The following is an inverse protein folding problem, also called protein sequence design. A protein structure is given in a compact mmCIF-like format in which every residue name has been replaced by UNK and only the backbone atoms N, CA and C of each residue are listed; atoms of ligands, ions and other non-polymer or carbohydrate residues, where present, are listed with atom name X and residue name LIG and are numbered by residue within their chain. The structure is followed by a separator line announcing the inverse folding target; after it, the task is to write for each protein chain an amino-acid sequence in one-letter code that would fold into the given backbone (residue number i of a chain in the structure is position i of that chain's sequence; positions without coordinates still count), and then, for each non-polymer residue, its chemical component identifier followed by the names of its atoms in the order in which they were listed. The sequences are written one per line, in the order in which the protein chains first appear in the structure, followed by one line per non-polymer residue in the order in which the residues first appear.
data_IF_698602476143
#
_entry.id   IF_698602476143
#
_cell.length_a   1.000
_cell.length_b   1.000
_cell.length_c   1.000
_cell.angle_alpha   90.00
_cell.angle_beta   90.00
_cell.angle_gamma   90.00
#
_symmetry.space_group_name_H-M   'P 1'
#
loop_
_entity.id
_entity.type
_entity.pdbx_description
1 polymer ?
#
# COMPACT_ATOMS: atom_id res chain seq x y z
N UNK A 1 -3.34 -6.78 -10.52
CA UNK A 1 -4.12 -6.90 -9.35
C UNK A 1 -5.28 -7.99 -9.14
N UNK A 2 -6.40 -7.81 -10.11
CA UNK A 2 -7.67 -8.82 -9.86
C UNK A 2 -7.56 -10.17 -9.74
N UNK A 3 -6.50 -10.58 -10.48
CA UNK A 3 -6.33 -12.22 -10.89
C UNK A 3 -5.43 -12.54 -9.06
N UNK A 4 -4.79 -11.44 -8.74
CA UNK A 4 -3.56 -11.67 -7.56
C UNK A 4 -5.33 -11.79 -6.32
N UNK A 5 -5.52 -11.18 -6.22
CA UNK A 5 -6.72 -10.73 -5.40
C UNK A 5 -7.56 -12.19 -5.31
N UNK A 6 -8.37 -12.67 -6.46
CA UNK A 6 -8.99 -13.52 -6.95
C UNK A 6 -8.12 -14.69 -5.99
N UNK A 7 -7.09 -14.79 -6.92
CA UNK A 7 -5.80 -16.02 -6.81
C UNK A 7 -5.27 -16.09 -5.15
N UNK A 8 -5.46 -15.51 -4.70
CA UNK A 8 -4.25 -15.32 -3.41
C UNK A 8 -5.52 -14.25 -2.60
N UNK A 9 -6.72 -14.25 -1.58
CA UNK A 9 -7.37 -13.39 -1.25
C UNK A 9 -6.56 -13.03 0.17
N UNK A 10 -5.83 -13.53 1.01
CA UNK A 10 -5.11 -13.27 1.63
C UNK A 10 -3.67 -12.10 1.53
N UNK A 11 -3.51 -12.42 0.40
CA UNK A 11 -2.54 -11.02 -0.30
C UNK A 11 -2.87 -9.47 -0.18
N UNK A 12 -4.27 -9.50 -0.23
CA UNK A 12 -4.49 -7.93 0.23
C UNK A 12 -4.30 -7.86 1.62
N UNK A 13 -5.07 -8.76 2.30
CA UNK A 13 -4.62 -8.30 3.83
C UNK A 13 -3.46 -7.81 4.47
N UNK A 14 -2.29 -8.69 3.50
CA UNK A 14 -1.07 -8.86 3.58
C UNK A 14 -0.26 -7.12 3.42
N UNK A 15 -0.84 -7.11 2.28
CA UNK A 15 -0.31 -5.88 1.67
C UNK A 15 -1.12 -4.29 2.01
N UNK A 16 -2.09 -4.73 2.16
CA UNK A 16 -2.52 -3.35 2.15
C UNK A 16 -3.54 -3.09 3.96
N UNK A 17 -3.56 -1.93 4.47
CA UNK A 17 -4.09 -1.56 5.43
C UNK A 17 -5.40 -2.04 5.62
N UNK A 18 -6.34 -1.39 6.54
CA UNK A 18 -7.79 -1.30 6.80
C UNK A 18 -7.88 -0.45 6.26
N UNK A 19 -7.47 0.75 6.22
CA UNK A 19 -7.56 2.15 5.69
C UNK A 19 -7.72 2.24 4.24
N UNK A 20 -6.61 1.57 3.36
CA UNK A 20 -6.12 0.96 2.16
C UNK A 20 -7.31 0.44 1.52
N UNK A 21 -8.02 -0.95 2.24
CA UNK A 21 -8.36 -1.45 1.40
C UNK A 21 -10.40 -1.14 1.74
N UNK A 22 -10.75 -0.56 2.59
CA UNK A 22 -12.03 0.35 3.31
C UNK A 22 -12.11 1.11 1.55
N UNK A 23 -11.13 2.01 1.64
CA UNK A 23 -10.69 3.02 0.03
C UNK A 23 -10.61 2.10 -1.68
N UNK A 24 -10.41 1.22 -1.51
CA UNK A 24 -10.13 0.84 -2.35
C UNK A 24 -11.34 -0.24 -2.75
N UNK A 25 -12.11 -0.73 -2.16
CA UNK A 25 -13.18 -1.67 -2.12
C UNK A 25 -14.43 -0.60 -1.98
N UNK A 26 -14.39 0.43 -1.57
CA UNK A 26 -15.27 1.79 -1.77
C UNK A 26 -15.41 2.05 -3.31
N UNK A 27 -14.07 1.43 -3.98
CA UNK A 27 -14.50 1.89 -5.66
C UNK A 27 -15.49 0.59 -6.58
N UNK A 28 -15.78 -0.15 -6.05
CA UNK A 28 -16.71 -0.95 -6.62
C UNK A 28 -15.85 -1.86 -7.81
N UNK A 29 -16.27 -2.05 -8.84
CA UNK A 29 -15.74 -2.33 -10.41
C UNK A 29 -14.45 -1.88 -10.48
N UNK A 30 -13.78 -0.69 -9.89
CA UNK A 30 -12.66 -0.14 -9.94
C UNK A 30 -11.66 -0.63 -8.87
N UNK A 31 -12.09 -0.95 -7.87
CA UNK A 31 -11.71 -1.86 -6.72
C UNK A 31 -9.60 -2.59 -7.66
N UNK A 32 -9.91 -3.05 -8.12
CA UNK A 32 -8.53 -3.61 -8.78
C UNK A 32 -7.39 -2.82 -9.20
N UNK A 33 -7.71 -1.39 -9.64
CA UNK A 33 -7.07 -0.62 -10.20
C UNK A 33 -6.58 0.64 -9.08
N UNK A 34 -7.40 0.63 -8.42
CA UNK A 34 -7.14 1.21 -7.29
C UNK A 34 -5.52 0.50 -6.05
N UNK A 35 -5.95 -0.61 -6.14
CA UNK A 35 -5.01 -1.70 -5.62
C UNK A 35 -4.03 -1.73 -6.06
N UNK A 36 -4.06 -1.93 -7.44
CA UNK A 36 -3.00 -1.90 -8.44
C UNK A 36 -2.14 -0.62 -7.97
N UNK A 37 -2.93 0.95 -8.14
CA UNK A 37 -2.11 1.79 -8.11
C UNK A 37 -1.27 2.07 -6.86
N UNK A 38 -1.89 1.16 -5.29
CA UNK A 38 -1.31 1.93 -4.30
C UNK A 38 -0.22 0.89 -3.93
N UNK A 39 -0.37 -0.68 -4.78
CA UNK A 39 0.82 -1.41 -4.68
C UNK A 39 1.74 -1.18 -5.17
N UNK A 40 1.97 -0.18 -6.48
CA UNK A 40 2.56 0.79 -7.25
C UNK A 40 3.59 1.83 -6.19
N UNK A 41 2.74 2.78 -5.86
CA UNK A 41 3.40 3.69 -4.99
C UNK A 41 3.93 2.84 -3.41
N UNK A 42 3.36 1.79 -2.94
CA UNK A 42 3.97 1.18 -1.76
C UNK A 42 5.67 0.76 -2.41
N UNK A 43 5.66 -0.21 -3.56
CA UNK A 43 6.80 -0.65 -4.13
C UNK A 43 8.13 0.80 -4.47
N UNK A 44 7.51 1.75 -4.84
CA UNK A 44 8.15 3.26 -4.51
C UNK A 44 8.98 3.19 -3.85
N UNK A 45 7.89 3.45 -2.67
CA UNK A 45 8.58 3.93 -1.60
C UNK A 45 9.70 2.83 -0.58
N UNK A 46 9.28 1.63 -0.84
CA UNK A 46 10.21 0.80 -0.34
C UNK A 46 11.82 0.79 -0.83
N UNK A 47 11.22 0.69 -2.45
CA UNK A 47 12.86 1.03 -3.49
C UNK A 47 13.68 2.19 -2.96
N UNK A 48 12.46 4.01 -2.63
CA UNK A 48 13.16 4.97 -1.91
C UNK A 48 14.12 4.80 -0.67
N UNK A 49 13.32 4.07 0.34
CA UNK A 49 13.93 3.87 1.80
C UNK A 49 15.14 2.64 1.63
N UNK A 50 15.20 2.41 0.44
CA UNK A 50 16.55 1.66 0.65
C UNK A 50 16.50 0.59 1.40
N UNK A 51 15.00 -0.16 1.51
CA UNK A 51 15.60 -1.40 2.85
C UNK A 51 15.54 -2.86 2.23
N UNK A 52 15.55 -3.35 0.91
CA UNK A 52 15.29 -4.25 0.32
C UNK A 52 14.10 -5.12 0.61
N UNK A 53 14.15 -6.28 0.32
CA UNK A 53 13.21 -7.11 1.09
C UNK A 53 14.53 -7.91 2.32
N UNK A 54 15.17 -7.60 2.82
CA UNK A 54 15.88 -7.75 3.99
C UNK A 54 15.80 -6.89 4.95
N UNK A 55 15.30 -5.86 5.11
CA UNK A 55 15.58 -4.91 6.00
C UNK A 55 14.10 -4.90 6.89
N UNK A 56 13.12 -5.95 6.94
CA UNK A 56 12.23 -6.02 7.85
C UNK A 56 10.87 -5.36 7.87
N UNK A 57 11.26 -4.35 7.25
CA UNK A 57 9.70 -3.53 6.32
C UNK A 57 8.52 -3.70 6.24
N UNK A 58 7.42 -3.89 6.97
CA UNK A 58 6.21 -4.47 6.23
C UNK A 58 5.89 -3.78 5.27
N UNK A 59 4.52 -4.32 4.54
CA UNK A 59 3.86 -3.59 3.82
C UNK A 59 2.96 -2.80 3.83
N UNK A 60 2.79 -2.63 5.70
CA UNK A 60 1.50 -1.92 6.12
C UNK A 60 2.42 -0.42 6.65
N UNK A 61 3.52 -0.86 6.88
CA UNK A 61 4.14 0.39 7.39
C UNK A 61 4.50 1.55 6.33
N UNK A 62 4.13 0.88 5.18
CA UNK A 62 3.57 2.18 4.03
C UNK A 62 2.46 2.52 3.82
N UNK A 63 1.72 3.27 4.40
CA UNK A 63 0.18 3.08 4.07
C UNK A 63 -0.04 4.58 2.95
N UNK A 64 -0.75 4.17 2.10
CA UNK A 64 -1.07 5.24 0.80
C UNK A 64 -2.26 5.95 1.34
N UNK A 65 -2.39 7.06 1.64
CA UNK A 65 -3.97 8.04 2.01
C UNK A 65 -4.42 8.86 1.06
N UNK A 66 -5.74 9.10 0.81
CA UNK A 66 -6.31 10.30 0.17
C UNK A 66 -6.34 11.76 0.77
N UNK A 67 -5.12 13.02 0.13
CA UNK A 67 -5.67 14.20 1.00
C UNK A 67 -6.65 14.58 0.14
N UNK A 68 -7.58 15.58 0.89
CA UNK A 68 -8.71 16.40 0.53
C UNK A 68 -8.50 17.12 -0.47
N UNK A 69 -7.01 17.16 -0.52
CA UNK A 69 -6.91 17.90 -2.39
C UNK A 69 -7.18 17.06 -3.35
N UNK A 70 -7.27 15.54 -3.20
CA UNK A 70 -7.33 14.74 -3.94
C UNK A 70 -5.72 13.61 -4.14
N UNK A 71 -4.82 14.34 -3.56
CA UNK A 71 -3.72 14.31 -4.03
C UNK A 71 -2.87 12.69 -2.78
N UNK A 72 -2.48 11.64 -3.52
CA UNK A 72 -1.95 10.52 -2.91
C UNK A 72 -0.80 11.24 -1.94
N UNK A 73 -0.61 11.03 -0.47
CA UNK A 73 0.24 10.82 -0.07
C UNK A 73 0.54 9.50 0.79
N UNK A 74 2.13 9.58 1.45
CA UNK A 74 2.66 8.39 1.99
C UNK A 74 2.20 9.09 3.67
N UNK A 75 1.62 7.74 4.37
CA UNK A 75 1.53 7.95 5.61
C UNK A 75 3.03 6.71 6.28
N UNK A 76 3.84 7.03 6.49
CA UNK A 76 4.56 6.23 7.25
C UNK A 76 4.85 5.64 8.60
N UNK A 77 4.42 4.42 8.87
CA UNK A 77 5.00 4.03 10.12
C UNK A 77 5.64 3.21 10.64
N UNK A 78 6.07 3.35 12.20
CA UNK A 78 6.92 2.25 12.53
C UNK A 78 8.19 2.09 12.08
N UNK A 79 8.68 0.76 11.53
CA UNK A 79 9.86 1.43 10.84
C UNK A 79 10.37 2.12 9.91
N UNK A 80 9.08 2.37 8.83
CA UNK A 80 9.26 2.98 7.63
C UNK A 80 9.43 4.27 8.13
N UNK A 81 8.73 4.96 9.39
CA UNK A 81 9.24 6.20 10.05
C UNK A 81 10.60 6.68 10.01
N UNK A 82 10.98 5.35 11.14
CA UNK A 82 12.11 5.68 11.75
C UNK A 82 13.94 5.54 10.21
N UNK A 83 13.00 5.10 9.00
CA UNK A 83 13.95 4.58 7.95
C UNK A 83 14.08 6.67 7.44
N UNK A 84 13.02 6.91 7.41
CA UNK A 84 12.64 8.25 6.99
C UNK A 84 13.46 9.31 7.54
N UNK A 85 13.47 9.30 8.45
CA UNK A 85 14.28 10.52 9.59
C UNK A 85 16.00 10.25 9.54
#
# INVERSE_FOLDING_TARGET
MREVIKRTPRFALRVFTPGERHYCDGRGALAPQHYAARFAAKEAAFKALKTGWSGGLAWQDVEVVSHPSGAPVLHLHKLARTLFE
#
